data_IF_448141705209
#
_entry.id   IF_448141705209
#
_cell.length_a   1.000
_cell.length_b   1.000
_cell.length_c   1.000
_cell.angle_alpha   90.00
_cell.angle_beta   90.00
_cell.angle_gamma   90.00
#
_symmetry.space_group_name_H-M   'P 1'
#
loop_
_entity.id
_entity.type
_entity.pdbx_description
1 polymer ?
#
# COMPACT_ATOMS: atom_id res chain seq x y z
N UNK A 1 6.11 -16.79 -21.64
CA UNK A 1 6.40 -16.72 -20.49
C UNK A 1 4.89 -17.38 -19.69
N UNK A 2 5.48 -18.15 -18.79
CA UNK A 2 3.47 -18.56 -17.59
C UNK A 2 3.56 -17.93 -16.88
N UNK A 3 2.11 -17.34 -16.53
CA UNK A 3 1.16 -16.75 -15.69
C UNK A 3 0.62 -17.34 -14.76
N UNK A 4 0.64 -17.70 -13.56
CA UNK A 4 0.47 -18.02 -12.39
C UNK A 4 -1.25 -17.67 -11.56
N UNK A 5 -2.09 -18.16 -12.15
CA UNK A 5 -3.39 -18.32 -12.02
C UNK A 5 -3.51 -18.12 -10.54
N UNK A 6 -2.60 -18.42 -9.96
CA UNK A 6 -3.29 -19.24 -8.65
C UNK A 6 -1.40 -19.03 -7.86
N UNK A 7 -1.39 -18.84 -6.35
CA UNK A 7 -0.43 -19.24 -5.58
C UNK A 7 -0.71 -19.37 -4.45
N UNK A 8 -0.53 -20.57 -4.31
CA UNK A 8 -1.01 -21.51 -2.70
C UNK A 8 0.04 -21.53 -1.52
N UNK A 9 -0.25 -20.23 -0.97
CA UNK A 9 0.94 -20.22 0.43
C UNK A 9 0.15 -21.12 1.19
N UNK A 10 0.30 -22.56 1.87
CA UNK A 10 -0.27 -23.11 2.67
C UNK A 10 0.64 -23.89 3.57
N UNK A 11 0.33 -24.04 4.97
CA UNK A 11 1.09 -24.69 5.86
C UNK A 11 2.66 -24.65 5.20
N UNK A 12 3.04 -22.85 5.76
CA UNK A 12 4.50 -22.34 5.44
C UNK A 12 4.68 -21.59 6.98
N UNK A 13 5.40 -23.16 7.70
CA UNK A 13 5.26 -22.54 9.22
C UNK A 13 7.04 -21.58 9.10
N UNK A 14 7.68 -21.55 8.90
CA UNK A 14 9.02 -20.86 8.85
C UNK A 14 8.87 -19.66 7.52
N UNK A 15 7.75 -19.73 7.10
CA UNK A 15 8.03 -18.76 5.40
C UNK A 15 7.99 -17.08 6.42
N UNK A 16 8.77 -16.17 6.52
CA UNK A 16 8.84 -14.87 7.19
C UNK A 16 8.33 -14.13 6.20
N UNK A 17 9.00 -14.37 4.85
CA UNK A 17 8.61 -13.21 4.27
C UNK A 17 8.54 -13.42 2.65
N UNK A 18 7.08 -12.70 2.44
CA UNK A 18 6.92 -13.23 0.97
C UNK A 18 6.52 -12.06 0.07
N UNK A 19 7.04 -12.32 -1.23
CA UNK A 19 7.18 -11.05 -2.28
C UNK A 19 7.02 -11.35 -3.61
N UNK A 20 6.00 -10.60 -4.01
CA UNK A 20 5.22 -10.79 -5.30
C UNK A 20 5.56 -10.16 -6.18
N UNK A 21 6.54 -10.84 -7.23
CA UNK A 21 6.82 -9.66 -8.15
C UNK A 21 6.72 -10.25 -9.58
N UNK A 22 6.16 -8.80 -9.92
CA UNK A 22 5.31 -9.35 -11.60
C UNK A 22 6.14 -8.09 -12.33
N UNK A 23 6.94 -9.35 -12.84
CA UNK A 23 7.57 -7.96 -14.42
C UNK A 23 6.39 -8.33 -15.53
N UNK A 24 5.79 -7.17 -15.60
CA UNK A 24 4.63 -7.61 -16.74
C UNK A 24 5.28 -5.77 -17.49
N UNK A 25 6.38 -5.84 -18.47
CA UNK A 25 6.50 -4.31 -19.15
C UNK A 25 5.73 -3.92 -20.16
N UNK A 26 4.59 -4.28 -20.10
CA UNK A 26 3.48 -3.76 -20.97
C UNK A 26 2.46 -4.62 -20.80
N UNK A 27 1.06 -3.64 -20.57
CA UNK A 27 -0.54 -3.93 -20.06
C UNK A 27 -0.76 -4.86 -21.26
N UNK A 28 -0.53 -4.61 -22.77
CA UNK A 28 -0.66 -4.80 -23.27
C UNK A 28 -0.81 -6.92 -23.77
N UNK A 29 -0.83 -7.79 -23.10
CA UNK A 29 -0.13 -8.92 -23.46
C UNK A 29 -1.14 -9.79 -22.01
N UNK A 30 -1.59 -9.09 -21.14
CA UNK A 30 -2.76 -9.57 -20.42
C UNK A 30 -3.72 -9.29 -20.29
N UNK A 31 -4.87 -9.85 -20.20
CA UNK A 31 -6.15 -9.30 -20.22
C UNK A 31 -6.74 -8.43 -19.08
N UNK A 32 -7.17 -7.42 -19.94
CA UNK A 32 -7.72 -5.88 -18.48
C UNK A 32 -8.00 -7.06 -16.99
N UNK A 33 -8.67 -8.46 -17.42
CA UNK A 33 -9.35 -9.43 -16.49
C UNK A 33 -8.49 -10.13 -15.51
N UNK A 34 -7.05 -10.09 -15.97
CA UNK A 34 -6.72 -11.21 -15.53
C UNK A 34 -6.19 -10.65 -13.63
N UNK A 35 -6.46 -12.03 -12.77
CA UNK A 35 -6.95 -12.07 -10.99
C UNK A 35 -5.80 -13.46 -11.31
N UNK A 36 -4.57 -13.07 -10.35
CA UNK A 36 -3.83 -14.10 -9.76
C UNK A 36 -4.52 -14.09 -7.73
N UNK A 37 -4.93 -15.01 -8.57
CA UNK A 37 -5.59 -15.80 -6.50
C UNK A 37 -3.90 -15.54 -5.90
N UNK A 38 -3.67 -15.12 -4.42
CA UNK A 38 -3.13 -14.89 -3.50
C UNK A 38 -3.39 -15.76 -2.13
N UNK A 39 -3.27 -17.34 -1.70
CA UNK A 39 -3.66 -18.00 -0.93
C UNK A 39 -2.97 -17.86 0.10
N UNK A 40 -3.31 -16.96 1.79
CA UNK A 40 -2.46 -17.45 2.80
C UNK A 40 -2.47 -18.08 3.75
N UNK A 41 -2.84 -19.38 3.82
CA UNK A 41 -3.08 -20.64 4.76
C UNK A 41 -1.86 -21.00 5.92
N UNK A 42 -2.15 -20.70 7.43
CA UNK A 42 -1.69 -21.24 8.70
C UNK A 42 0.46 -20.73 8.36
N UNK A 43 0.54 -19.80 8.26
CA UNK A 43 1.88 -18.75 8.38
C UNK A 43 2.17 -18.15 8.76
N UNK A 44 2.59 -19.15 10.55
CA UNK A 44 2.81 -18.14 11.89
C UNK A 44 3.88 -17.36 11.92
N UNK A 45 5.17 -17.48 11.15
CA UNK A 45 6.46 -16.38 10.95
C UNK A 45 5.91 -15.74 10.00
N UNK A 46 5.21 -15.46 8.93
CA UNK A 46 5.25 -14.65 8.37
C UNK A 46 5.22 -13.32 8.47
N UNK A 47 5.80 -12.25 8.62
CA UNK A 47 7.02 -10.73 9.36
C UNK A 47 6.11 -9.86 8.11
N UNK A 48 6.49 -10.55 6.63
CA UNK A 48 6.62 -9.76 5.72
C UNK A 48 6.03 -9.67 4.74
N UNK A 49 4.90 -9.16 3.78
CA UNK A 49 4.15 -9.36 3.06
C UNK A 49 4.26 -8.41 1.94
N UNK A 50 4.37 -8.26 0.71
CA UNK A 50 4.73 -7.23 -0.09
C UNK A 50 4.56 -7.46 -1.71
N UNK A 51 4.22 -6.31 -2.64
CA UNK A 51 4.22 -6.29 -3.93
C UNK A 51 2.70 -6.47 -3.97
N UNK A 52 2.12 -6.87 -3.49
CA UNK A 52 0.25 -7.20 -3.69
C UNK A 52 -0.24 -5.69 -4.58
N UNK A 53 -0.10 -5.80 -5.82
CA UNK A 53 -1.13 -4.68 -6.54
C UNK A 53 -2.12 -4.83 -6.76
N UNK A 54 -3.31 -4.82 -6.08
CA UNK A 54 -4.89 -4.40 -6.07
C UNK A 54 -5.37 -4.88 -6.78
N UNK A 55 -5.55 -4.47 -8.45
CA UNK A 55 -5.62 -4.64 -9.68
C UNK A 55 -5.19 -5.83 -10.07
N UNK A 56 -4.37 -6.67 -9.55
CA UNK A 56 -4.59 -8.13 -10.41
C UNK A 56 -4.24 -9.08 -9.15
N UNK A 57 -4.02 -8.66 -7.97
CA UNK A 57 -4.16 -10.19 -6.82
C UNK A 57 -5.02 -9.92 -5.34
N UNK A 58 -5.63 -11.18 -6.13
CA UNK A 58 -7.14 -11.19 -5.56
C UNK A 58 -6.51 -12.26 -4.26
N UNK A 59 -6.59 -11.09 -2.78
CA UNK A 59 -6.34 -12.33 -1.70
C UNK A 59 -7.18 -13.24 -0.87
N UNK A 60 -6.40 -14.41 -0.93
CA UNK A 60 -7.50 -15.49 0.27
C UNK A 60 -7.19 -15.55 1.09
N UNK A 61 -8.00 -16.11 2.43
CA UNK A 61 -7.27 -16.00 3.80
C UNK A 61 -7.94 -17.13 4.49
N UNK A 62 -8.09 -18.34 5.23
CA UNK A 62 -8.65 -19.27 5.38
C UNK A 62 -9.54 -19.52 5.00
N UNK A 63 -8.78 -20.01 3.39
CA UNK A 63 -10.00 -20.23 2.64
C UNK A 63 -11.54 -19.25 1.77
N UNK A 64 -11.54 -18.21 2.53
CA UNK A 64 -11.83 -16.90 2.34
C UNK A 64 -11.28 -16.12 0.74
N UNK A 65 -12.14 -15.34 0.21
CA UNK A 65 -11.59 -14.65 -0.64
C UNK A 65 -11.91 -13.19 -0.33
N UNK A 66 -11.23 -12.11 0.16
CA UNK A 66 -11.00 -11.35 0.20
C UNK A 66 -11.61 -10.04 -0.80
N UNK A 67 -12.68 -9.73 -0.06
CA UNK A 67 -13.77 -8.73 -1.17
C UNK A 67 -13.64 -6.68 -0.84
N UNK A 68 -13.79 -6.34 -1.17
CA UNK A 68 -14.01 -4.86 -1.34
C UNK A 68 -14.98 -4.53 -0.40
N UNK A 69 -14.66 -3.22 0.77
CA UNK A 69 -15.36 -3.47 1.79
C UNK A 69 -15.45 -4.49 2.84
N UNK A 70 -15.58 -5.63 2.64
CA UNK A 70 -15.58 -6.68 3.74
C UNK A 70 -15.55 -6.45 4.85
N UNK A 71 -15.98 -6.98 6.05
CA UNK A 71 -14.96 -6.81 7.42
C UNK A 71 -14.22 -7.91 7.83
N UNK A 72 -13.29 -8.06 7.54
CA UNK A 72 -12.51 -9.39 8.26
C UNK A 72 -12.68 -9.91 9.87
N UNK A 73 -13.23 -11.07 9.57
CA UNK A 73 -13.32 -11.90 10.74
C UNK A 73 -11.90 -12.22 11.11
N UNK A 74 -11.89 -12.56 12.71
CA UNK A 74 -10.76 -13.33 13.16
C UNK A 74 -9.91 -14.31 12.28
N UNK A 75 -10.46 -15.17 12.04
CA UNK A 75 -10.16 -15.86 11.20
C UNK A 75 -9.33 -15.78 9.56
N UNK A 76 -9.71 -14.46 9.20
CA UNK A 76 -9.46 -13.61 7.73
C UNK A 76 -8.43 -12.76 8.36
N UNK A 77 -7.85 -12.65 9.16
CA UNK A 77 -6.45 -12.08 10.18
C UNK A 77 -5.53 -12.69 9.37
N UNK A 78 -4.37 -11.91 9.43
CA UNK A 78 -2.49 -12.35 9.81
C UNK A 78 -2.28 -11.40 10.47
N UNK A 79 -2.43 -11.36 11.72
CA UNK A 79 -1.74 -10.52 12.65
C UNK A 79 -0.21 -10.87 12.49
N UNK A 80 0.48 -11.61 12.25
CA UNK A 80 1.88 -12.05 11.91
C UNK A 80 2.86 -10.76 11.39
N UNK A 81 2.38 -10.04 9.98
CA UNK A 81 2.25 -9.34 9.30
C UNK A 81 3.23 -7.72 9.59
N UNK A 82 4.04 -7.92 9.90
CA UNK A 82 4.42 -5.96 10.33
C UNK A 82 4.93 -5.18 9.45
N UNK A 83 5.13 -6.03 8.01
CA UNK A 83 5.59 -5.25 7.02
C UNK A 83 5.00 -5.47 5.84
N UNK A 84 3.73 -4.38 5.09
CA UNK A 84 2.81 -4.32 4.14
C UNK A 84 3.15 -3.41 3.27
N UNK A 85 3.47 -4.26 2.04
CA UNK A 85 3.40 -3.23 0.47
C UNK A 85 2.56 -3.70 -0.75
N UNK A 86 1.71 -2.56 -0.62
CA UNK A 86 0.68 -2.28 -1.81
C UNK A 86 0.49 -1.28 -2.79
N UNK A 87 0.87 -2.17 -4.29
CA UNK A 87 0.67 -1.24 -5.28
C UNK A 87 -1.39 -0.92 -5.54
N UNK A 88 -0.94 -0.02 -5.59
CA UNK A 88 -2.57 0.98 -5.60
C UNK A 88 -3.10 1.98 -6.67
N UNK A 89 -3.87 2.03 -7.48
CA UNK A 89 -4.32 2.73 -8.20
C UNK A 89 -5.83 3.30 -7.50
N UNK A 90 -4.92 4.68 -7.15
CA UNK A 90 -6.01 5.19 -6.55
C UNK A 90 -7.04 6.17 -6.97
N UNK A 91 -7.15 6.03 -8.33
CA UNK A 91 -8.05 6.54 -9.68
C UNK A 91 -9.28 5.71 -9.24
N UNK A 92 -8.74 4.31 -8.78
CA UNK A 92 -9.57 3.04 -8.96
C UNK A 92 -10.75 3.12 -7.66
N UNK A 93 -11.84 3.93 -7.79
CA UNK A 93 -12.75 3.61 -6.24
C UNK A 93 -12.57 1.75 -5.68
N UNK A 94 -12.90 1.35 -6.57
CA UNK A 94 -12.67 -0.35 -5.71
C UNK A 94 -11.46 -0.98 -5.20
N UNK A 95 -10.29 -0.11 -5.70
CA UNK A 95 -9.08 -0.50 -5.55
C UNK A 95 -8.78 -0.15 -3.70
N UNK A 96 -8.86 1.41 -3.29
CA UNK A 96 -9.42 1.84 -2.68
C UNK A 96 -9.41 1.47 -1.75
N UNK A 97 -10.98 0.78 -1.35
CA UNK A 97 -11.69 0.38 -0.56
C UNK A 97 -11.33 -1.28 -0.51
N UNK A 98 -10.58 -2.11 -1.41
CA UNK A 98 -9.90 -2.98 -1.00
C UNK A 98 -8.59 -3.04 -0.23
N UNK A 99 -7.89 -1.54 -0.52
CA UNK A 99 -6.24 -1.00 0.23
C UNK A 99 -7.06 -1.16 1.71
N UNK A 100 -8.27 -0.88 2.26
CA UNK A 100 -8.81 -0.34 3.75
C UNK A 100 -9.27 -2.36 4.23
N UNK A 101 -9.65 -2.83 2.91
CA UNK A 101 -9.79 -4.14 3.57
C UNK A 101 -8.89 -4.96 4.03
N UNK A 102 -7.76 -4.85 2.95
CA UNK A 102 -6.36 -5.28 3.28
C UNK A 102 -5.19 -4.84 4.55
N UNK A 103 -5.84 -3.72 4.68
CA UNK A 103 -5.15 -3.22 5.75
C UNK A 103 -5.85 -3.48 7.41
N UNK A 104 -7.54 -4.06 7.21
CA UNK A 104 -8.03 -4.64 7.93
C UNK A 104 -7.26 -5.94 8.36
N UNK A 105 -7.12 -6.54 7.30
CA UNK A 105 -6.55 -7.95 7.38
C UNK A 105 -5.03 -8.31 8.00
N UNK A 106 -4.64 -7.61 8.08
CA UNK A 106 -2.84 -7.35 8.64
C UNK A 106 -2.97 -6.32 10.21
N UNK A 107 -3.64 -6.49 11.12
CA UNK A 107 -4.07 -5.73 12.77
C UNK A 107 -2.72 -5.11 12.76
N UNK A 108 -1.62 -5.71 12.75
CA UNK A 108 -0.17 -5.54 13.46
C UNK A 108 0.71 -5.09 12.45
N UNK A 109 0.18 -4.65 11.44
CA UNK A 109 1.22 -3.69 10.57
C UNK A 109 1.77 -2.58 10.81
N UNK A 110 3.23 -2.79 11.21
CA UNK A 110 4.18 -1.71 11.45
C UNK A 110 4.62 -0.39 10.41
N UNK A 111 4.79 -1.02 9.65
CA UNK A 111 5.79 -0.38 8.35
C UNK A 111 5.02 -0.64 7.17
N UNK A 112 3.92 0.51 6.51
CA UNK A 112 3.63 0.72 5.30
C UNK A 112 3.96 1.17 4.24
N UNK A 113 4.18 0.64 2.75
CA UNK A 113 4.38 0.83 1.66
C UNK A 113 4.03 0.62 1.05
N UNK A 114 3.54 1.75 0.25
CA UNK A 114 2.14 1.94 -1.14
C UNK A 114 3.42 2.67 -2.19
N UNK A 115 2.86 1.91 -3.51
CA UNK A 115 3.30 2.45 -4.92
C UNK A 115 1.89 2.86 -5.25
N UNK A 116 1.88 3.93 -6.07
CA UNK A 116 0.95 4.50 -6.71
C UNK A 116 1.05 4.11 -7.95
N UNK A 117 0.08 3.38 -8.59
CA UNK A 117 0.42 3.03 -10.16
C UNK A 117 -1.11 4.07 -11.17
N UNK A 118 -0.73 3.65 -12.35
CA UNK A 118 -1.12 4.49 -13.57
C UNK A 118 -1.92 3.76 -13.81
N UNK A 119 -3.22 4.98 -13.50
CA UNK A 119 -4.78 4.35 -14.49
C UNK A 119 -5.34 4.69 -15.73
N UNK A 120 -5.06 4.02 -16.59
CA UNK A 120 -5.71 3.98 -17.92
C UNK A 120 -6.51 4.86 -18.45
N UNK A 121 -7.95 5.04 -16.86
CA UNK A 121 -9.13 5.96 -17.51
C UNK A 121 -8.67 7.36 -17.09
N UNK A 122 -9.11 7.99 -17.75
CA UNK A 122 -8.81 9.55 -17.41
C UNK A 122 -9.63 9.55 -15.88
N UNK A 123 -8.74 10.12 -15.06
CA UNK A 123 -10.13 10.32 -13.92
C UNK A 123 -11.09 11.33 -13.57
N UNK A 124 -12.15 10.38 -13.98
CA UNK A 124 -13.67 11.47 -14.08
C UNK A 124 -13.95 11.89 -12.56
N UNK A 125 -14.01 13.64 -12.28
CA UNK A 125 -13.91 14.42 -10.97
C UNK A 125 -14.37 13.43 -9.97
N UNK A 126 -14.08 12.38 -9.18
CA UNK A 126 -14.16 11.67 -8.33
C UNK A 126 -13.82 12.44 -7.08
N UNK A 127 -14.76 12.98 -6.33
CA UNK A 127 -14.66 13.10 -5.38
C UNK A 127 -13.78 13.04 -4.12
N UNK A 128 -12.54 12.98 -4.90
CA UNK A 128 -11.41 12.22 -3.88
C UNK A 128 -11.55 12.34 -2.41
N UNK A 129 -11.59 13.69 -1.76
CA UNK A 129 -12.45 13.88 -0.34
C UNK A 129 -13.05 12.90 0.37
N UNK A 130 -13.91 12.37 0.17
CA UNK A 130 -15.47 11.81 0.13
C UNK A 130 -14.29 10.01 0.49
N UNK A 131 -13.53 9.39 -0.23
CA UNK A 131 -13.38 7.91 -0.89
C UNK A 131 -12.91 7.69 0.79
N UNK A 132 -12.16 8.05 1.51
CA UNK A 132 -11.67 7.35 2.78
C UNK A 132 -12.46 7.58 3.75
N UNK A 133 -13.27 8.89 3.74
CA UNK A 133 -13.69 9.27 5.02
C UNK A 133 -15.06 8.71 5.41
N UNK A 134 -15.79 7.71 4.17
CA UNK A 134 -16.93 7.21 4.62
C UNK A 134 -16.71 5.98 5.62
N UNK A 135 -15.39 5.32 5.84
CA UNK A 135 -15.10 4.31 6.56
C UNK A 135 -15.16 5.12 8.11
N UNK A 136 -16.26 4.49 8.69
CA UNK A 136 -16.30 4.62 9.89
C UNK A 136 -15.78 3.57 11.14
N UNK A 137 -15.74 2.30 10.61
CA UNK A 137 -14.73 0.91 11.27
C UNK A 137 -13.39 1.46 11.36
N UNK A 138 -13.30 1.60 12.72
CA UNK A 138 -11.45 1.76 12.91
C UNK A 138 -10.53 1.29 12.23
N UNK A 139 -9.85 1.09 11.72
CA UNK A 139 -8.70 0.05 11.38
C UNK A 139 -7.11 0.31 12.48
N UNK A 140 -7.11 -1.33 13.05
CA UNK A 140 -6.60 -1.69 14.41
C UNK A 140 -4.89 -1.16 13.51
N UNK A 141 -4.50 -1.48 13.01
CA UNK A 141 -2.94 -1.11 12.05
C UNK A 141 -3.18 0.14 12.35
N UNK A 142 -3.51 0.82 11.29
CA UNK A 142 -3.31 2.43 11.31
C UNK A 142 -3.22 3.36 13.11
N UNK A 143 -4.68 2.95 13.57
CA UNK A 143 -4.69 3.40 15.11
C UNK A 143 -3.36 3.15 16.34
N UNK A 144 -2.71 1.91 16.08
CA UNK A 144 -2.07 1.55 17.30
C UNK A 144 -1.05 0.41 16.75
N UNK A 145 -0.79 0.38 15.69
CA UNK A 145 0.57 -0.28 15.21
C UNK A 145 2.09 0.63 13.90
N UNK A 146 1.19 1.35 13.30
CA UNK A 146 2.02 1.79 12.00
C UNK A 146 2.33 3.22 12.69
N UNK A 147 4.21 3.00 12.46
CA UNK A 147 5.29 3.60 12.98
C UNK A 147 5.65 4.54 11.68
N UNK A 148 5.50 3.66 10.43
CA UNK A 148 6.44 4.22 9.40
C UNK A 148 5.28 4.03 7.61
N UNK A 149 5.33 5.08 6.95
CA UNK A 149 4.57 4.81 6.11
C UNK A 149 6.12 5.46 4.61
N UNK A 150 6.04 5.08 3.78
CA UNK A 150 6.19 5.09 2.39
C UNK A 150 5.34 5.21 1.93
N UNK A 151 5.03 5.90 0.81
CA UNK A 151 4.54 6.39 -0.02
C UNK A 151 5.30 7.11 -1.17
N UNK A 152 5.47 5.84 -2.27
CA UNK A 152 6.33 5.56 -3.73
C UNK A 152 5.60 5.89 -4.71
N UNK A 153 5.92 6.77 -5.72
CA UNK A 153 5.98 7.30 -6.59
C UNK A 153 4.47 8.17 -6.91
N UNK A 154 4.67 9.31 -6.05
CA UNK A 154 3.64 10.38 -5.66
C UNK A 154 3.37 11.51 -6.45
N UNK A 155 2.45 11.45 -7.28
CA UNK A 155 1.84 12.55 -8.44
C UNK A 155 1.07 13.53 -7.83
N UNK A 156 0.89 14.01 -6.25
CA UNK A 156 -0.04 14.80 -6.28
C UNK A 156 -1.17 15.06 -6.76
N UNK A 157 -2.04 13.93 -6.85
CA UNK A 157 -3.28 13.42 -7.07
C UNK A 157 -4.41 13.71 -6.37
N UNK A 158 -5.44 14.25 -6.50
CA UNK A 158 -6.22 14.25 -5.33
C UNK A 158 -6.58 13.22 -4.19
N UNK A 159 -6.60 11.84 -4.76
CA UNK A 159 -6.95 10.86 -4.10
C UNK A 159 -5.94 10.56 -3.41
N UNK A 160 -4.55 10.13 -4.01
CA UNK A 160 -3.48 10.24 -3.16
C UNK A 160 -3.38 11.05 -1.69
N UNK A 161 -3.56 12.46 -2.01
CA UNK A 161 -3.58 13.50 -1.11
C UNK A 161 -4.88 12.97 0.13
N UNK A 162 -5.56 12.65 -0.21
CA UNK A 162 -6.74 11.95 0.35
C UNK A 162 -6.05 10.96 0.96
N UNK A 163 -5.44 10.20 0.60
CA UNK A 163 -5.09 8.96 1.24
C UNK A 163 -4.54 9.27 2.36
N UNK A 164 -3.23 10.27 1.85
CA UNK A 164 -2.36 10.83 3.05
C UNK A 164 -2.82 11.44 4.37
N UNK A 165 -3.95 12.17 3.66
CA UNK A 165 -4.67 13.09 4.95
C UNK A 165 -5.49 11.53 5.82
N UNK A 166 -6.10 11.36 5.31
CA UNK A 166 -6.70 9.77 5.90
C UNK A 166 -5.57 9.03 7.12
N UNK A 167 -4.19 8.72 6.43
CA UNK A 167 -3.14 7.84 7.47
C UNK A 167 -3.08 9.18 8.32
N UNK A 168 -2.41 10.43 7.88
CA UNK A 168 -2.28 11.18 9.30
C UNK A 168 -3.00 11.69 9.51
N UNK A 169 -4.57 11.89 10.00
CA UNK A 169 -5.28 11.53 10.66
C UNK A 169 -6.12 10.41 11.68
N UNK A 170 -5.51 9.50 11.15
CA UNK A 170 -6.23 7.98 11.86
C UNK A 170 -5.00 7.73 12.60
N UNK A 171 -3.62 7.79 12.54
CA UNK A 171 -2.58 7.24 12.72
C UNK A 171 -1.83 7.59 14.07
N UNK A 172 -2.13 6.90 15.40
CA UNK A 172 -1.82 7.57 16.25
C UNK A 172 -0.56 7.52 16.64
N UNK A 173 0.49 6.53 16.59
CA UNK A 173 2.00 6.27 16.59
C UNK A 173 2.49 6.76 15.16
N UNK A 174 2.05 7.19 14.34
CA UNK A 174 3.16 7.72 12.91
C UNK A 174 4.57 8.58 13.66
N UNK A 175 5.64 7.93 13.46
CA UNK A 175 7.04 8.91 13.53
C UNK A 175 7.30 9.36 12.22
N UNK A 176 7.17 8.41 10.88
CA UNK A 176 7.67 8.66 10.14
C UNK A 176 6.80 8.55 8.74
N UNK A 177 7.24 9.62 7.76
CA UNK A 177 6.33 9.64 6.47
C UNK A 177 7.35 9.97 5.36
N UNK A 178 7.44 8.55 4.95
CA UNK A 178 8.07 9.18 3.38
C UNK A 178 7.26 9.53 2.31
N UNK A 179 7.51 10.40 1.88
CA UNK A 179 6.95 10.61 0.13
C UNK A 179 8.11 10.57 -1.15
N UNK A 180 8.23 9.95 -1.92
CA UNK A 180 9.00 9.83 -3.04
C UNK A 180 7.92 9.90 -4.42
N UNK A 181 8.33 11.37 -4.56
CA UNK A 181 8.40 11.66 -6.00
C UNK A 181 8.31 10.95 -7.45
N UNK A 182 6.85 11.36 -7.93
CA UNK A 182 7.21 10.32 -9.33
C UNK A 182 8.20 11.28 -10.38
N UNK A 183 9.11 10.48 -11.10
CA UNK A 183 9.83 10.74 -12.04
C UNK A 183 9.25 11.02 -13.33
N UNK A 184 8.36 11.92 -13.36
CA UNK A 184 8.01 12.25 -14.93
C UNK A 184 9.14 13.56 -15.64
N UNK A 185 9.92 12.39 -15.76
CA UNK A 185 10.82 12.81 -17.04
C UNK A 185 11.98 14.20 -16.26
N UNK A 186 12.29 13.96 -15.67
CA UNK A 186 13.46 15.16 -14.64
C UNK A 186 12.86 16.41 -14.68
N UNK A 187 11.59 17.59 -15.18
CA UNK A 187 11.17 18.13 -14.59
C UNK A 187 11.25 18.94 -13.20
N UNK A 188 11.99 19.92 -13.01
CA UNK A 188 11.93 20.48 -11.43
C UNK A 188 11.21 21.23 -11.22
N UNK A 189 10.51 21.48 -12.24
CA UNK A 189 9.32 22.56 -11.74
C UNK A 189 8.04 21.46 -11.67
N UNK A 190 7.64 20.58 -11.95
CA UNK A 190 6.41 19.34 -12.01
C UNK A 190 6.61 19.28 -10.35
N UNK A 191 8.30 18.37 -10.25
CA UNK A 191 8.35 18.33 -8.91
C UNK A 191 8.23 19.31 -7.73
N UNK A 192 8.31 20.29 -8.44
CA UNK A 192 8.48 21.63 -7.46
C UNK A 192 6.45 21.65 -7.00
N UNK A 193 5.98 21.58 -8.11
CA UNK A 193 4.39 22.03 -7.71
C UNK A 193 3.61 20.53 -7.07
N UNK A 194 4.54 19.42 -6.95
CA UNK A 194 3.90 18.25 -6.43
C UNK A 194 4.01 18.39 -5.30
N UNK A 195 5.50 19.06 -4.85
CA UNK A 195 5.66 19.39 -3.39
C UNK A 195 4.91 20.68 -2.88
N UNK A 196 4.76 21.60 -3.50
CA UNK A 196 3.34 22.18 -3.06
C UNK A 196 2.48 21.98 -2.78
N UNK A 197 1.44 20.75 -3.53
CA UNK A 197 0.37 19.98 -3.05
C UNK A 197 0.90 19.24 -1.83
N UNK A 198 1.62 18.91 -1.09
CA UNK A 198 2.00 18.35 -0.03
C UNK A 198 1.50 19.07 0.97
N UNK A 199 2.58 20.48 0.85
CA UNK A 199 2.91 21.33 1.69
C UNK A 199 1.48 21.54 2.80
N UNK A 200 0.40 21.85 2.45
CA UNK A 200 -1.26 21.82 3.06
C UNK A 200 -1.16 20.46 4.26
N UNK A 201 -0.54 19.22 3.65
CA UNK A 201 -1.00 18.03 4.70
C UNK A 201 0.84 18.16 5.92
N UNK A 202 1.48 18.89 5.59
CA UNK A 202 2.64 18.68 5.99
C UNK A 202 2.34 19.66 7.17
N UNK A 203 2.02 21.10 6.74
CA UNK A 203 1.71 21.89 7.56
C UNK A 203 0.41 22.04 8.59
N UNK A 204 0.05 20.39 8.42
CA UNK A 204 -2.20 20.68 8.86
C UNK A 204 -1.67 20.32 10.23
N UNK A 205 -2.38 20.75 11.19
CA UNK A 205 -2.38 20.44 12.87
C UNK A 205 -3.30 19.35 12.96
N UNK A 206 -4.10 18.66 12.12
CA UNK A 206 -5.19 17.43 12.30
C UNK A 206 -4.61 16.58 12.18
N UNK A 207 -3.34 15.96 12.83
CA UNK A 207 -2.66 14.95 13.07
C UNK A 207 -3.35 14.25 14.34
N UNK A 208 -3.69 12.93 14.21
CA UNK A 208 -4.24 12.26 15.07
C UNK A 208 -2.52 11.57 16.12
N UNK A 209 -1.59 11.67 15.52
CA UNK A 209 -0.30 11.21 16.14
C UNK A 209 0.08 12.27 16.76
N UNK A 210 0.56 11.93 18.37
CA UNK A 210 0.91 13.46 19.15
C UNK A 210 2.56 13.02 19.35
N UNK A 211 3.05 12.10 18.30
CA UNK A 211 4.46 11.80 18.58
C UNK A 211 5.14 13.71 18.54
N UNK A 212 6.68 13.69 19.19
CA UNK A 212 7.33 14.87 19.05
C UNK A 212 8.07 15.03 17.78
N UNK A 213 8.78 13.46 17.45
CA UNK A 213 9.72 12.86 16.41
C UNK A 213 8.77 12.91 15.50
N UNK A 214 7.65 13.24 15.30
CA UNK A 214 7.63 12.53 13.81
C UNK A 214 7.91 13.54 12.60
N UNK A 215 8.82 12.57 11.25
CA UNK A 215 9.48 13.70 10.62
C UNK A 215 8.82 13.47 9.21
N UNK A 216 8.64 14.20 8.36
CA UNK A 216 8.21 13.91 6.90
C UNK A 216 9.55 13.95 6.03
N UNK A 217 9.60 12.83 5.16
CA UNK A 217 10.97 13.30 4.07
C UNK A 217 9.77 13.01 3.04
N UNK A 218 10.38 14.16 1.91
CA UNK A 218 10.11 14.10 0.52
C UNK A 218 12.07 14.23 0.02
N UNK A 219 11.79 12.56 -1.40
CA UNK A 219 12.84 12.34 -1.99
C UNK A 219 12.14 12.65 -3.44
N UNK A 220 12.85 12.93 -4.25
CA UNK A 220 12.87 12.98 -5.62
C UNK A 220 13.30 11.62 -6.48
N UNK A 221 13.26 11.10 -7.31
CA UNK A 221 13.26 10.30 -8.31
C UNK A 221 13.83 8.89 -7.94
N UNK A 222 12.27 8.42 -7.42
CA UNK A 222 12.40 6.97 -6.82
C UNK A 222 12.63 5.76 -7.54
N UNK A 223 13.57 5.27 -7.42
CA UNK A 223 13.06 3.74 -8.45
C UNK A 223 11.45 2.90 -8.10
N UNK A 224 11.57 2.23 -9.20
CA UNK A 224 10.68 1.58 -9.03
C UNK A 224 10.85 -0.02 -8.20
N UNK A 225 9.77 -0.33 -7.54
CA UNK A 225 9.92 -1.44 -6.74
C UNK A 225 10.79 -2.64 -7.66
N UNK A 226 12.28 -3.33 -6.93
CA UNK A 226 13.07 -3.89 -7.54
C UNK A 226 13.01 -5.17 -6.36
N UNK A 227 13.22 -6.47 -7.23
CA UNK A 227 13.31 -7.98 -6.89
C UNK A 227 14.48 -7.90 -6.02
N UNK A 228 15.51 -7.38 -6.64
CA UNK A 228 16.72 -7.49 -6.43
C UNK A 228 16.92 -7.28 -4.69
N UNK A 229 16.58 -5.92 -4.54
CA UNK A 229 16.39 -5.36 -3.32
C UNK A 229 15.50 -6.03 -2.30
N UNK A 230 14.35 -6.32 -2.52
CA UNK A 230 13.61 -7.46 -1.97
C UNK A 230 14.38 -8.51 -1.22
N UNK A 231 14.91 -9.14 -2.20
CA UNK A 231 15.49 -10.42 -2.13
C UNK A 231 16.61 -10.20 -0.99
N UNK A 232 16.85 -9.16 -0.68
CA UNK A 232 18.31 -9.11 0.07
C UNK A 232 17.74 -9.56 1.41
N UNK A 233 18.18 -11.02 1.70
CA UNK A 233 17.72 -11.00 3.04
C UNK A 233 18.58 -9.91 4.42
N UNK A 234 19.75 -9.65 4.01
CA UNK A 234 20.51 -8.74 4.99
C UNK A 234 19.44 -7.24 5.56
N UNK A 235 17.98 -7.04 5.02
CA UNK A 235 17.46 -5.99 4.67
C UNK A 235 16.93 -6.17 5.82
N UNK A 236 16.47 -5.12 6.99
CA UNK A 236 15.71 -5.68 7.48
C UNK A 236 13.94 -5.18 7.31
N UNK A 237 14.20 -4.11 6.36
CA UNK A 237 12.81 -4.03 5.54
C UNK A 237 13.38 -4.06 3.93
N UNK A 238 12.58 -5.39 3.21
CA UNK A 238 13.03 -5.47 1.99
C UNK A 238 12.57 -4.41 0.87
N UNK A 239 11.17 -3.80 1.46
CA UNK A 239 10.59 -2.57 0.57
C UNK A 239 11.14 -1.51 0.71
N UNK A 240 12.12 -0.58 1.51
CA UNK A 240 12.56 0.66 1.76
C UNK A 240 13.47 1.00 0.44
N UNK A 241 13.47 2.12 0.41
CA UNK A 241 14.32 2.68 -0.54
C UNK A 241 15.68 2.66 0.01
#
# INVERSE_FOLDING_TARGET
MSVAEELDVVVAPRLERLVLWNEFPYPRRVSHDFRMRVKIGYTPELKMLGYLELGIHVLVIANTVIEDGAKPSHRTMVPTVKVLALKVRFGVRQEAKMLLTFLRCFPRVETLHIMSAESDEPTGKLNSKFMFCQDVVPIECLKSHIKKVVFKNFRGEGSELAFLRFVLERAQLLQTLVVVLADEGGDHASQEEVGNRLKPLIYSTRRASRCTNFVIFVHSGGSAWNFRTASDLSRSDPFDC
#
